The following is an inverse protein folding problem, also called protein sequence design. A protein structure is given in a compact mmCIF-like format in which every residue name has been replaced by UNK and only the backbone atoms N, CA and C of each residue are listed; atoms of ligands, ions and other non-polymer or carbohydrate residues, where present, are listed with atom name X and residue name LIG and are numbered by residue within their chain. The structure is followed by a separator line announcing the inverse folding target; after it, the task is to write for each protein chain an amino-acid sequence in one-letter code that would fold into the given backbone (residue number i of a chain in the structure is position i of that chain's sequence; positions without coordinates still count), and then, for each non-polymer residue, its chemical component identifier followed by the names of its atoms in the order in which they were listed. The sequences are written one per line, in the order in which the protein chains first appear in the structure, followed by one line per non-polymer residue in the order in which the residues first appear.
data_IF_939779759256
#
_entry.id   IF_939779759256
#
_cell.length_a   1.000
_cell.length_b   1.000
_cell.length_c   1.000
_cell.angle_alpha   90.00
_cell.angle_beta   90.00
_cell.angle_gamma   90.00
#
_symmetry.space_group_name_H-M   'P 1'
#
loop_
_entity.id
_entity.type
_entity.pdbx_description
1 polymer ?
#
# COMPACT_ATOMS: atom_id res chain seq x y z
N UNK A 1 -22.26 -22.78 -12.01
CA UNK A 1 -20.88 -21.84 -11.95
C UNK A 1 -20.16 -21.81 -10.99
N UNK A 2 -20.28 -22.36 -9.91
CA UNK A 2 -19.03 -22.26 -8.94
C UNK A 2 -17.52 -22.89 -9.77
N UNK A 3 -17.37 -24.06 -10.69
CA UNK A 3 -16.44 -24.53 -10.66
C UNK A 3 -14.99 -24.11 -11.52
N UNK A 4 -15.15 -22.97 -12.42
CA UNK A 4 -14.85 -22.14 -13.48
C UNK A 4 -13.93 -21.19 -11.92
N UNK A 5 -14.70 -20.56 -11.57
CA UNK A 5 -13.69 -19.68 -9.63
C UNK A 5 -12.85 -21.10 -9.29
N UNK A 6 -13.25 -21.74 -9.03
CA UNK A 6 -11.53 -22.50 -8.46
C UNK A 6 -10.50 -22.98 -9.73
N UNK A 7 -10.67 -23.08 -10.71
CA UNK A 7 -9.44 -23.43 -12.04
C UNK A 7 -8.82 -22.25 -11.64
N UNK A 8 -9.61 -20.73 -11.95
CA UNK A 8 -8.68 -19.81 -12.01
C UNK A 8 -8.12 -19.13 -11.25
N UNK A 9 -8.43 -19.31 -9.85
CA UNK A 9 -7.75 -19.34 -8.58
C UNK A 9 -6.39 -19.84 -8.69
N UNK A 10 -6.97 -21.12 -8.83
CA UNK A 10 -5.94 -22.26 -8.91
C UNK A 10 -4.39 -21.83 -10.06
N UNK A 11 -4.79 -21.39 -11.21
CA UNK A 11 -4.20 -20.80 -12.07
C UNK A 11 -3.47 -19.37 -11.89
N UNK A 12 -4.01 -18.93 -11.30
CA UNK A 12 -3.64 -17.41 -10.60
C UNK A 12 -2.33 -17.92 -9.56
N UNK A 13 -2.40 -18.92 -8.52
CA UNK A 13 -1.78 -19.27 -7.61
C UNK A 13 -0.36 -20.05 -7.72
N UNK A 14 -0.37 -20.67 -9.10
CA UNK A 14 0.26 -21.57 -10.53
C UNK A 14 1.38 -20.77 -10.85
N UNK A 15 0.53 -19.50 -11.49
CA UNK A 15 1.79 -18.24 -12.09
C UNK A 15 2.26 -17.50 -11.07
N UNK A 16 1.79 -17.30 -9.93
CA UNK A 16 2.41 -16.85 -8.44
C UNK A 16 3.35 -17.26 -8.63
N UNK A 17 3.34 -18.40 -8.12
CA UNK A 17 4.54 -19.40 -7.52
C UNK A 17 5.77 -19.56 -8.83
N UNK A 18 4.81 -19.68 -10.48
CA UNK A 18 5.97 -19.71 -11.20
C UNK A 18 7.21 -18.36 -11.30
N UNK A 19 6.21 -17.19 -11.59
CA UNK A 19 7.03 -15.67 -10.95
C UNK A 19 7.98 -15.77 -9.89
N UNK A 20 7.63 -16.22 -9.18
CA UNK A 20 7.98 -16.19 -7.61
C UNK A 20 9.60 -17.22 -7.97
N UNK A 21 9.23 -18.12 -8.32
CA UNK A 21 10.55 -19.14 -8.52
C UNK A 21 11.53 -18.33 -9.29
N UNK A 22 11.14 -17.81 -10.45
CA UNK A 22 12.03 -17.48 -11.66
C UNK A 22 12.69 -15.88 -11.28
N UNK A 23 12.12 -15.43 -10.37
CA UNK A 23 12.67 -14.12 -9.98
C UNK A 23 13.34 -13.90 -8.84
N UNK A 24 13.18 -15.01 -7.96
CA UNK A 24 14.15 -15.38 -6.78
C UNK A 24 15.33 -16.90 -6.45
N UNK A 25 14.70 -17.75 -7.58
CA UNK A 25 15.77 -18.82 -7.75
C UNK A 25 17.27 -18.43 -8.12
N UNK A 26 18.04 -17.77 -7.01
CA UNK A 26 19.31 -16.99 -7.11
C UNK A 26 20.32 -18.28 -6.52
N UNK A 27 21.70 -18.50 -7.05
CA UNK A 27 22.59 -19.42 -6.48
C UNK A 27 22.84 -19.15 -4.81
N UNK A 28 22.45 -18.03 -4.09
CA UNK A 28 23.00 -17.02 -3.37
C UNK A 28 21.93 -17.28 -2.19
N UNK A 29 20.74 -17.72 -2.79
CA UNK A 29 19.53 -18.29 -1.62
C UNK A 29 19.71 -19.55 -1.58
N UNK A 30 19.27 -20.28 0.03
CA UNK A 30 18.93 -21.21 0.23
C UNK A 30 17.62 -21.93 -0.02
N UNK A 31 17.26 -22.69 -0.28
CA UNK A 31 16.36 -23.90 -0.44
C UNK A 31 15.37 -23.38 0.81
N UNK A 32 15.96 -23.63 1.61
CA UNK A 32 14.65 -23.28 2.96
C UNK A 32 14.32 -21.71 3.05
N UNK A 33 15.34 -20.79 2.49
CA UNK A 33 14.85 -19.41 2.96
C UNK A 33 13.50 -19.57 1.45
N UNK A 34 13.90 -19.78 0.36
CA UNK A 34 13.08 -20.19 -0.96
C UNK A 34 11.73 -20.44 -0.65
N UNK A 35 11.62 -21.53 0.05
CA UNK A 35 10.36 -22.19 0.16
C UNK A 35 9.83 -21.31 1.45
N UNK A 36 10.20 -20.99 2.32
CA UNK A 36 9.22 -20.32 3.52
C UNK A 36 9.21 -18.85 3.04
N UNK A 37 9.92 -18.15 2.25
CA UNK A 37 9.32 -16.89 1.54
C UNK A 37 8.47 -17.19 0.49
N UNK A 38 8.37 -18.16 -0.39
CA UNK A 38 7.16 -18.83 -0.72
C UNK A 38 6.43 -19.08 -0.24
N UNK A 39 6.06 -19.67 0.69
CA UNK A 39 4.84 -19.94 1.45
C UNK A 39 4.08 -18.64 1.83
N UNK A 40 4.93 -17.75 2.46
CA UNK A 40 4.57 -16.48 2.82
C UNK A 40 3.99 -15.54 1.91
N UNK A 41 4.23 -15.71 0.54
CA UNK A 41 3.71 -15.35 -0.68
C UNK A 41 2.01 -15.70 -0.86
N UNK A 42 2.03 -16.49 -1.31
CA UNK A 42 1.02 -17.69 -0.73
C UNK A 42 0.25 -17.26 0.03
N UNK A 43 0.32 -17.32 1.32
CA UNK A 43 -0.54 -16.79 2.65
C UNK A 43 -0.27 -15.46 2.34
N UNK A 44 -0.28 -14.52 1.95
CA UNK A 44 -0.53 -13.33 1.62
C UNK A 44 -1.31 -13.12 0.13
N UNK A 45 -1.28 -14.22 -1.07
CA UNK A 45 -2.36 -13.61 -1.89
C UNK A 45 -3.92 -13.81 -0.89
N UNK A 46 -3.58 -15.16 -0.34
CA UNK A 46 -4.69 -16.00 0.14
C UNK A 46 -5.17 -14.88 1.13
N UNK A 47 -5.14 -14.44 1.76
CA UNK A 47 -5.50 -12.85 2.80
C UNK A 47 -5.56 -11.97 1.96
N UNK A 48 -5.35 -11.73 1.08
CA UNK A 48 -5.66 -10.47 0.21
C UNK A 48 -6.83 -10.64 -0.91
N UNK A 49 -6.90 -12.07 -1.02
CA UNK A 49 -8.32 -12.02 -1.59
C UNK A 49 -9.27 -12.22 -0.87
N UNK A 50 -9.21 -13.17 0.24
CA UNK A 50 -9.88 -12.81 1.14
C UNK A 50 -10.88 -12.00 1.64
N UNK A 51 -9.84 -11.00 2.09
CA UNK A 51 -10.49 -9.27 2.46
C UNK A 51 -10.93 -8.71 1.19
N UNK A 52 -10.41 -8.74 0.26
CA UNK A 52 -11.31 -7.97 -0.94
C UNK A 52 -12.33 -8.74 -1.10
N UNK A 53 -12.00 -9.74 -1.27
CA UNK A 53 -14.10 -10.33 -1.61
C UNK A 53 -14.77 -9.99 -0.59
N UNK A 54 -14.46 -9.97 0.77
CA UNK A 54 -15.61 -9.80 2.10
C UNK A 54 -15.77 -8.04 1.71
N UNK A 55 -14.96 -7.44 1.08
CA UNK A 55 -15.10 -5.77 1.13
C UNK A 55 -16.05 -5.98 0.08
N UNK A 56 -15.97 -6.73 -0.98
CA UNK A 56 -16.84 -6.40 -2.48
C UNK A 56 -18.02 -7.11 -1.98
N UNK A 57 -18.23 -7.64 -1.41
CA UNK A 57 -20.16 -8.98 -0.39
C UNK A 57 -20.59 -7.64 0.11
N UNK A 58 -19.69 -7.23 1.07
CA UNK A 58 -20.24 -5.60 1.73
C UNK A 58 -20.45 -4.15 0.81
N UNK A 59 -19.98 -4.10 0.31
CA UNK A 59 -20.13 -3.26 -0.82
C UNK A 59 -21.90 -3.33 -1.59
N UNK A 60 -21.92 -4.75 -2.11
CA UNK A 60 -22.50 -4.96 -2.80
C UNK A 60 -23.49 -4.96 -1.90
N UNK A 61 -23.81 -5.79 -0.74
CA UNK A 61 -24.85 -5.68 0.18
C UNK A 61 -25.62 -4.37 0.49
N UNK A 62 -24.64 -3.21 0.82
CA UNK A 62 -24.91 -1.44 1.36
C UNK A 62 -25.80 -1.46 -0.34
N UNK A 63 -24.93 -0.92 -1.07
CA UNK A 63 -25.45 -0.69 -2.38
C UNK A 63 -27.16 -1.69 -2.88
N UNK A 64 -27.12 -2.70 -2.60
CA UNK A 64 -28.40 -2.98 -2.71
C UNK A 64 -29.57 -2.68 -1.47
N UNK A 65 -29.45 -2.41 -0.68
CA UNK A 65 -29.55 -2.06 0.89
C UNK A 65 -30.20 -0.42 0.62
N UNK A 66 -29.50 0.35 0.01
CA UNK A 66 -29.51 1.57 -0.85
C UNK A 66 -30.60 1.78 -1.51
N UNK A 67 -30.66 0.78 -2.53
CA UNK A 67 -31.64 0.40 -3.66
C UNK A 67 -33.03 0.08 -3.26
N UNK A 68 -33.11 -0.86 -2.32
CA UNK A 68 -34.48 -1.27 -1.55
C UNK A 68 -35.11 -0.02 -0.86
N UNK A 69 -34.17 0.32 -0.40
CA UNK A 69 -34.59 1.59 0.58
C UNK A 69 -35.04 2.70 -0.29
N UNK A 70 -34.04 3.21 -1.31
CA UNK A 70 -34.83 4.18 -2.29
C UNK A 70 -36.01 4.12 -3.12
N UNK A 71 -36.31 2.75 -2.96
CA UNK A 71 -37.47 2.12 -3.86
C UNK A 71 -39.02 2.75 -3.04
N UNK A 72 -38.44 2.15 -1.73
CA UNK A 72 -39.72 2.29 -0.89
C UNK A 72 -39.71 4.33 -0.37
N UNK A 73 -38.49 4.68 -0.34
CA UNK A 73 -38.62 6.12 -0.19
C UNK A 73 -39.56 6.65 -1.28
N UNK A 74 -39.93 6.34 -2.64
CA UNK A 74 -40.54 6.55 -3.53
C UNK A 74 -41.86 6.17 -3.41
N UNK A 75 -41.76 5.62 -2.92
CA UNK A 75 -43.37 5.17 -2.37
C UNK A 75 -44.06 5.56 -0.87
N UNK A 76 -43.34 6.46 0.23
CA UNK A 76 -43.40 6.93 0.86
C UNK A 76 -42.40 7.86 1.31
N UNK A 77 -43.00 8.91 1.29
CA UNK A 77 -42.13 10.53 1.98
C UNK A 77 -41.83 10.39 3.52
N UNK A 78 -41.06 9.00 3.96
CA UNK A 78 -40.42 9.06 5.53
C UNK A 78 -39.61 9.90 5.82
N UNK A 79 -39.23 10.47 6.42
CA UNK A 79 -37.97 10.98 7.16
C UNK A 79 -37.03 9.72 7.38
N UNK A 80 -37.53 9.00 8.58
CA UNK A 80 -37.13 7.33 8.88
C UNK A 80 -36.16 7.26 8.04
N UNK A 81 -36.65 6.68 6.39
CA UNK A 81 -36.31 5.63 5.18
C UNK A 81 -35.11 7.13 5.14
N UNK A 82 -35.44 8.30 4.61
CA UNK A 82 -34.19 9.26 4.22
C UNK A 82 -32.94 9.12 5.13
N UNK A 83 -33.25 9.46 6.37
CA UNK A 83 -32.09 9.10 7.69
C UNK A 83 -30.69 8.04 7.01
N UNK A 84 -32.17 6.57 7.11
CA UNK A 84 -31.40 5.27 6.94
C UNK A 84 -30.66 4.97 5.82
N UNK A 85 -30.89 5.93 4.51
CA UNK A 85 -30.25 5.82 3.22
C UNK A 85 -29.10 6.94 3.49
N UNK A 86 -29.19 7.68 3.94
CA UNK A 86 -27.78 8.61 4.32
C UNK A 86 -27.21 8.08 5.53
N UNK A 87 -27.44 7.36 6.01
CA UNK A 87 -26.62 6.61 7.03
C UNK A 87 -25.84 5.46 6.17
N UNK A 88 -26.71 4.72 5.24
CA UNK A 88 -25.47 3.48 4.15
C UNK A 88 -25.20 4.10 3.47
N UNK A 89 -25.09 5.18 2.58
CA UNK A 89 -24.66 6.04 1.82
C UNK A 89 -23.12 6.16 2.73
N UNK A 90 -23.12 6.91 3.77
CA UNK A 90 -21.95 6.83 4.39
C UNK A 90 -20.85 6.00 4.56
N UNK A 91 -21.57 5.08 5.31
CA UNK A 91 -21.32 3.75 5.56
C UNK A 91 -20.15 3.01 3.93
N UNK A 92 -20.70 3.49 2.67
CA UNK A 92 -20.54 2.84 1.72
C UNK A 92 -19.05 3.89 1.10
N UNK A 93 -19.23 5.58 1.19
CA UNK A 93 -18.02 5.93 1.26
C UNK A 93 -17.07 5.64 2.17
N UNK A 94 -17.19 5.83 3.28
CA UNK A 94 -16.56 5.38 4.38
C UNK A 94 -15.34 4.11 3.69
N UNK A 95 -15.77 3.21 3.31
CA UNK A 95 -15.18 1.58 2.67
C UNK A 95 -14.80 2.37 0.98
N UNK A 96 -15.08 3.36 0.67
CA UNK A 96 -14.45 4.27 -0.92
C UNK A 96 -13.15 5.07 0.21
N UNK A 97 -13.60 5.91 0.74
CA UNK A 97 -12.44 6.51 1.69
C UNK A 97 -11.09 5.81 2.06
N UNK A 98 -11.27 4.50 2.67
CA UNK A 98 -10.25 3.49 3.14
C UNK A 98 -9.34 2.99 2.13
N UNK A 99 -10.24 2.65 0.50
CA UNK A 99 -9.49 2.40 -0.29
C UNK A 99 -8.74 3.73 -0.77
N UNK A 100 -9.06 4.65 -1.03
CA UNK A 100 -8.47 5.84 -1.50
C UNK A 100 -7.01 6.66 -0.39
N UNK A 101 -7.07 6.11 0.86
CA UNK A 101 -6.43 6.55 1.86
C UNK A 101 -5.10 5.77 1.35
N UNK A 102 -5.27 4.35 1.64
CA UNK A 102 -4.11 3.31 1.12
C UNK A 102 -4.22 3.53 0.13
N UNK A 103 -4.28 3.88 -0.89
CA UNK A 103 -3.67 4.55 -2.47
C UNK A 103 -2.77 5.34 -2.42
N UNK A 104 -3.43 6.43 -1.79
CA UNK A 104 -2.26 7.87 -0.95
C UNK A 104 -1.39 7.30 -0.72
N UNK A 105 -1.29 6.60 0.81
CA UNK A 105 -0.47 5.93 1.55
C UNK A 105 1.01 4.94 0.58
N UNK A 106 0.22 4.16 -0.08
CA UNK A 106 1.33 3.70 -1.13
C UNK A 106 1.91 4.46 -2.23
N UNK A 107 1.31 5.67 -2.61
CA UNK A 107 2.12 6.46 -3.47
C UNK A 107 3.21 7.60 -2.95
N UNK A 108 2.98 8.08 -1.65
CA UNK A 108 3.43 8.49 -0.58
C UNK A 108 4.30 7.33 0.02
N UNK A 109 4.52 6.51 -0.10
CA UNK A 109 5.88 5.29 0.10
C UNK A 109 6.71 5.37 -0.83
N UNK A 110 6.08 5.34 -2.43
CA UNK A 110 6.49 5.20 -3.46
C UNK A 110 7.87 6.29 -3.73
N UNK A 111 6.72 7.62 -3.30
CA UNK A 111 7.88 8.76 -3.49
C UNK A 111 8.45 8.69 -2.57
N UNK A 112 8.92 8.43 -1.28
CA UNK A 112 10.07 8.21 -0.66
C UNK A 112 10.62 7.03 -0.73
N UNK A 113 10.40 6.35 -0.92
CA UNK A 113 11.52 5.36 -1.58
C UNK A 113 12.13 5.83 -2.76
N UNK A 114 11.86 6.34 -3.59
CA UNK A 114 12.50 6.73 -4.68
C UNK A 114 13.41 8.25 -4.36
N UNK A 115 12.82 9.04 -3.45
CA UNK A 115 13.50 9.80 -3.33
C UNK A 115 14.91 9.89 -2.06
N UNK A 116 15.18 8.85 -1.70
CA UNK A 116 16.17 8.79 -0.73
C UNK A 116 17.68 9.53 -0.97
N UNK A 117 17.83 9.19 -2.48
CA UNK A 117 18.77 10.12 -3.50
C UNK A 117 19.19 11.71 -3.39
N UNK A 118 17.68 12.21 -3.40
CA UNK A 118 17.71 14.06 -3.28
C UNK A 118 17.69 14.55 -1.70
N UNK A 119 17.48 13.94 -0.62
CA UNK A 119 18.01 13.61 0.09
C UNK A 119 19.22 13.70 0.65
N UNK A 120 19.91 12.41 0.39
CA UNK A 120 21.28 12.07 0.47
C UNK A 120 22.23 13.20 -0.33
N UNK A 121 21.74 13.55 -1.87
CA UNK A 121 22.75 14.53 -2.53
C UNK A 121 22.77 15.75 -1.63
N UNK A 122 21.56 16.31 -1.09
CA UNK A 122 21.48 17.75 -0.40
C UNK A 122 22.36 17.66 0.81
N UNK A 123 22.02 16.61 1.92
CA UNK A 123 22.81 16.29 2.84
C UNK A 123 24.69 15.77 2.52
N UNK A 124 24.92 15.30 1.64
CA UNK A 124 26.06 15.39 0.98
C UNK A 124 26.75 17.00 0.50
N UNK A 125 25.80 17.65 -0.39
CA UNK A 125 26.20 19.11 -0.15
C UNK A 125 26.46 19.82 0.99
N UNK A 126 25.31 19.85 1.25
CA UNK A 126 26.12 20.72 3.13
C UNK A 126 26.66 20.33 3.44
N UNK A 127 27.35 18.90 3.73
CA UNK A 127 28.11 17.93 4.44
C UNK A 127 29.98 19.17 3.69
N UNK A 128 29.71 18.95 2.78
CA UNK A 128 30.77 19.01 1.44
C UNK A 128 31.26 20.90 2.01
N UNK A 129 29.77 21.53 1.95
CA UNK A 129 29.67 22.99 2.15
C UNK A 129 30.75 23.53 3.58
N UNK A 130 30.12 22.65 4.95
CA UNK A 130 30.67 22.54 6.23
C UNK A 130 31.92 22.12 5.98
N UNK A 131 32.40 21.06 5.35
CA UNK A 131 33.65 20.94 5.77
C UNK A 131 34.76 22.24 4.79
N UNK A 132 34.15 22.49 3.80
CA UNK A 132 34.67 24.03 3.03
C UNK A 132 34.61 24.99 4.06
N UNK A 133 33.78 25.36 4.51
CA UNK A 133 33.56 26.31 5.71
C UNK A 133 34.42 26.05 7.20
N UNK A 134 34.76 25.09 7.05
CA UNK A 134 35.77 25.13 8.41
C UNK A 134 37.00 26.01 7.59
N UNK A 135 37.19 27.09 8.54
CA UNK A 135 38.45 27.96 8.33
C UNK A 135 39.67 27.39 8.47
N UNK A 136 39.80 27.59 7.42
CA UNK A 136 41.39 26.66 7.63
C UNK A 136 42.03 27.91 8.66
N UNK A 137 42.94 27.11 9.48
CA UNK A 137 43.75 27.27 10.59
C UNK A 137 44.94 27.82 10.40
N UNK A 138 45.29 29.26 10.44
CA UNK A 138 46.02 29.59 9.61
C UNK A 138 47.13 30.07 10.91
N UNK A 139 48.61 28.87 10.86
CA UNK A 139 50.18 29.07 11.52
C UNK A 139 50.19 30.47 11.37
N UNK A 140 50.22 31.21 12.99
CA UNK A 140 50.87 32.47 12.91
C UNK A 140 52.15 32.30 12.46
N UNK A 141 53.51 33.08 12.50
CA UNK A 141 54.83 33.22 12.40
C UNK A 141 54.84 32.66 13.56
N UNK A 142 54.53 33.16 15.03
CA UNK A 142 54.77 32.96 16.07
C UNK A 142 54.71 31.30 16.39
N UNK A 143 54.02 30.51 15.96
CA UNK A 143 54.14 29.13 15.96
C UNK A 143 52.53 28.25 16.84
N UNK A 144 51.47 29.89 16.67
CA UNK A 144 50.46 29.22 17.43
C UNK A 144 49.73 29.54 16.20
N UNK A 145 48.38 28.37 16.42
CA UNK A 145 46.92 28.50 15.70
C UNK A 145 45.93 29.40 15.96
N UNK A 146 45.27 29.81 15.09
CA UNK A 146 43.65 30.70 15.51
C UNK A 146 42.79 29.76 15.53
N UNK A 147 41.96 29.36 16.49
CA UNK A 147 41.35 28.37 16.42
C UNK A 147 39.87 29.06 15.64
#
# INVERSE_FOLDING_TARGET
MRLLTYKDKLAETEDTIKHYLDTNDTPEVSVATLWESLKAVIRGQSIATRLNKARQEKCQQLEDDITSLAVTQGRTASLVVRRQVTTLRKHLRALDWDKADNALLRTRQKYYSGNNKACHLLAHRLWVQAAGQRMAELQLPDGTWTC
#
